data_IF_045343403889
#
_entry.id   IF_045343403889
#
_cell.length_a   1.000
_cell.length_b   1.000
_cell.length_c   1.000
_cell.angle_alpha   90.00
_cell.angle_beta   90.00
_cell.angle_gamma   90.00
#
_symmetry.space_group_name_H-M   'P 1'
#
loop_
_entity.id
_entity.type
_entity.pdbx_description
1 polymer ?
#
# COMPACT_ATOMS: atom_id res chain seq x y z
N UNK A 1 24.72 31.82 41.38
CA UNK A 1 25.12 30.83 41.04
C UNK A 1 23.88 29.50 40.13
N UNK A 2 22.99 29.45 41.50
CA UNK A 2 21.62 28.95 40.81
C UNK A 2 20.95 29.26 40.03
N UNK A 3 20.71 30.76 40.08
CA UNK A 3 19.68 31.65 38.87
C UNK A 3 20.70 31.44 37.20
N UNK A 4 21.48 31.10 37.25
CA UNK A 4 22.10 30.92 35.58
C UNK A 4 22.01 29.85 35.30
N UNK A 5 22.05 28.93 36.57
CA UNK A 5 21.58 27.58 36.43
C UNK A 5 19.99 26.73 35.60
N UNK A 6 19.47 27.87 36.37
CA UNK A 6 17.74 27.40 36.15
C UNK A 6 17.80 27.78 34.72
N UNK A 7 18.35 29.23 34.56
CA UNK A 7 17.66 30.07 32.92
C UNK A 7 18.34 29.01 32.00
N UNK A 8 19.71 28.52 32.09
CA UNK A 8 20.40 27.59 31.10
C UNK A 8 19.10 26.60 30.81
N UNK A 9 18.78 25.63 31.68
CA UNK A 9 17.98 24.49 31.68
C UNK A 9 16.48 24.86 30.99
N UNK A 10 16.16 26.03 31.52
CA UNK A 10 14.72 26.68 30.64
C UNK A 10 15.01 26.66 28.90
N UNK A 11 15.79 27.16 28.72
CA UNK A 11 16.04 27.26 27.40
C UNK A 11 17.03 26.56 27.11
N UNK A 12 17.68 25.22 27.46
CA UNK A 12 17.77 23.26 26.80
C UNK A 12 16.16 22.91 26.58
N UNK A 13 15.29 23.16 27.73
CA UNK A 13 14.27 22.43 27.76
C UNK A 13 13.23 23.53 26.76
N UNK A 14 13.37 24.43 26.29
CA UNK A 14 12.48 25.72 25.47
C UNK A 14 12.80 24.63 23.97
N UNK A 15 14.51 24.22 23.97
CA UNK A 15 14.93 24.29 22.22
C UNK A 15 14.80 23.15 22.29
N UNK A 16 14.40 21.92 23.35
CA UNK A 16 14.14 20.04 23.03
C UNK A 16 12.84 20.35 22.50
N UNK A 17 11.71 20.58 23.56
CA UNK A 17 10.93 20.88 23.35
C UNK A 17 10.29 21.54 21.90
N UNK A 18 10.77 22.55 21.23
CA UNK A 18 10.59 23.04 19.56
C UNK A 18 11.21 22.02 18.92
N UNK A 19 12.46 21.13 18.97
CA UNK A 19 13.01 20.36 17.98
C UNK A 19 11.72 19.49 18.26
N UNK A 20 11.56 18.56 19.30
CA UNK A 20 10.25 17.92 19.04
C UNK A 20 8.60 17.97 18.70
N UNK A 21 8.52 19.50 18.62
CA UNK A 21 7.67 20.01 17.86
C UNK A 21 7.39 19.50 16.41
N UNK A 22 8.99 20.47 15.98
CA UNK A 22 9.60 20.19 14.16
C UNK A 22 9.56 18.94 13.89
N UNK A 23 9.82 17.67 14.86
CA UNK A 23 9.75 16.65 14.44
C UNK A 23 8.81 15.78 14.01
N UNK A 24 7.72 16.09 15.26
CA UNK A 24 5.73 15.59 14.94
C UNK A 24 5.58 16.11 13.77
N UNK A 25 5.69 17.60 13.64
CA UNK A 25 5.34 18.17 12.35
C UNK A 25 5.77 17.87 10.86
N UNK A 26 6.64 17.81 11.16
CA UNK A 26 7.76 16.97 9.83
C UNK A 26 7.47 15.50 9.15
N UNK A 27 7.10 15.43 10.37
CA UNK A 27 6.63 13.48 10.28
C UNK A 27 5.04 13.61 9.58
N UNK A 28 4.48 15.07 9.83
CA UNK A 28 3.48 15.19 9.13
C UNK A 28 3.21 16.10 7.93
N UNK A 29 4.34 16.51 7.22
CA UNK A 29 4.71 16.92 6.19
C UNK A 29 4.71 15.90 5.02
N UNK A 30 3.22 16.71 4.46
CA UNK A 30 2.36 16.21 3.68
C UNK A 30 2.60 14.84 2.91
N UNK A 31 2.32 13.84 3.18
CA UNK A 31 1.44 12.85 2.39
C UNK A 31 0.69 13.82 1.22
N UNK A 32 1.42 14.68 0.57
CA UNK A 32 0.69 14.97 -0.64
C UNK A 32 0.12 13.62 -0.88
N UNK A 33 -1.23 13.93 -1.79
CA UNK A 33 -1.81 13.02 -2.39
C UNK A 33 -0.98 11.57 -3.33
N UNK A 34 -0.48 10.68 -2.03
CA UNK A 34 0.12 9.78 -2.69
C UNK A 34 -0.45 9.18 -3.39
N UNK A 35 -0.12 8.72 -4.37
CA UNK A 35 -1.31 8.34 -5.70
C UNK A 35 -1.49 6.84 -5.44
N UNK A 36 -2.26 6.35 -5.12
CA UNK A 36 -2.35 4.52 -5.01
C UNK A 36 -1.76 3.71 -6.14
N UNK A 37 -1.49 3.16 -5.36
CA UNK A 37 -0.67 1.97 -6.79
C UNK A 37 -2.38 0.63 -6.32
N UNK A 38 -2.79 0.43 -7.74
CA UNK A 38 -3.85 -0.42 -8.06
C UNK A 38 -3.42 -1.72 -8.76
N UNK A 39 -3.96 -2.88 -7.67
CA UNK A 39 -2.46 -3.84 -8.40
C UNK A 39 -3.55 -4.87 -8.67
N UNK A 40 -2.64 -5.54 -9.73
CA UNK A 40 -3.56 -6.56 -10.54
C UNK A 40 -3.24 -7.64 -10.31
N UNK A 41 -4.08 -8.92 -10.63
CA UNK A 41 -3.85 -9.98 -10.45
C UNK A 41 -3.00 -10.95 -10.98
N UNK A 42 -2.02 -10.20 -12.01
CA UNK A 42 -0.71 -10.90 -12.60
C UNK A 42 0.40 -10.61 -11.70
N UNK A 43 0.42 -9.54 -10.74
CA UNK A 43 1.54 -9.00 -9.82
C UNK A 43 1.58 -9.52 -8.73
N UNK A 44 0.16 -9.79 -8.84
CA UNK A 44 0.02 -11.40 -7.23
C UNK A 44 -0.09 -12.57 -7.16
N UNK A 45 0.42 -12.91 -8.46
CA UNK A 45 0.45 -14.45 -8.98
C UNK A 45 1.88 -14.54 -9.35
N UNK A 46 2.74 -13.53 -9.37
CA UNK A 46 4.08 -13.10 -9.73
C UNK A 46 4.85 -13.36 -8.20
N UNK A 47 4.32 -12.60 -7.63
CA UNK A 47 4.45 -12.24 -5.78
C UNK A 47 5.87 -11.79 -5.84
N UNK A 48 6.60 -11.07 -6.81
CA UNK A 48 7.72 -10.12 -6.98
C UNK A 48 7.66 -8.79 -5.77
N UNK A 49 5.79 -8.20 -6.24
CA UNK A 49 5.78 -7.60 -5.31
C UNK A 49 5.95 -7.18 -3.54
N UNK A 50 6.31 -8.36 -3.07
CA UNK A 50 6.81 -8.64 -1.66
C UNK A 50 7.89 -7.69 -1.52
N UNK A 51 9.11 -8.28 -2.24
CA UNK A 51 10.27 -7.78 -2.06
C UNK A 51 10.40 -6.31 -2.40
N UNK A 52 9.75 -5.89 -3.43
CA UNK A 52 9.70 -4.22 -3.76
C UNK A 52 9.06 -3.23 -2.71
N UNK A 53 8.06 -4.05 -1.69
CA UNK A 53 7.25 -3.87 -0.66
C UNK A 53 8.22 -3.53 0.36
N UNK A 54 9.22 -4.47 0.45
CA UNK A 54 9.58 -4.90 1.97
C UNK A 54 11.30 -3.84 1.76
N UNK A 55 11.34 -3.89 0.79
CA UNK A 55 12.86 -2.19 0.21
C UNK A 55 12.45 -1.11 0.56
N UNK A 56 11.00 -1.05 1.54
CA UNK A 56 10.73 0.69 1.40
C UNK A 56 10.90 1.61 0.29
N UNK A 57 10.73 0.99 -0.73
CA UNK A 57 10.44 2.18 -2.00
C UNK A 57 9.16 2.68 -2.24
N UNK A 58 7.63 1.43 -1.69
CA UNK A 58 6.78 1.70 -2.04
C UNK A 58 6.13 2.56 -0.65
N UNK A 59 6.49 4.02 -0.97
CA UNK A 59 5.65 4.77 -0.04
C UNK A 59 3.94 5.23 -0.02
N UNK A 60 3.74 4.66 -1.42
CA UNK A 60 2.16 4.88 -1.36
C UNK A 60 0.96 3.71 -1.02
N UNK A 61 -0.22 4.02 -0.95
CA UNK A 61 -0.77 2.83 -0.24
C UNK A 61 -1.39 1.83 -1.56
N UNK A 62 -0.88 0.44 -1.55
CA UNK A 62 -1.42 -0.96 -2.90
C UNK A 62 -2.76 -0.54 -2.44
N UNK A 63 -3.71 -0.35 -3.55
CA UNK A 63 -5.13 -0.30 -3.28
C UNK A 63 -5.30 -2.57 -4.18
N UNK A 64 -6.02 -3.20 -3.52
CA UNK A 64 -6.15 -4.42 -4.21
C UNK A 64 -7.89 -4.13 -4.21
N UNK A 65 -8.10 -4.30 -5.60
CA UNK A 65 -10.05 -4.19 -5.61
C UNK A 65 -10.81 -5.32 -5.28
N UNK A 66 -11.39 -5.58 -5.10
CA UNK A 66 -11.93 -6.82 -4.77
C UNK A 66 -12.45 -7.79 -5.52
N UNK A 67 -12.35 -6.93 -6.73
CA UNK A 67 -12.68 -7.96 -8.25
C UNK A 67 -11.32 -8.47 -8.28
N UNK A 68 -10.15 -8.20 -8.48
CA UNK A 68 -8.89 -8.88 -8.07
C UNK A 68 -9.28 -10.04 -7.14
N UNK A 69 -8.98 -9.54 -5.90
CA UNK A 69 -9.57 -10.76 -5.03
C UNK A 69 -10.25 -12.03 -5.06
N UNK A 70 -11.67 -11.74 -5.30
CA UNK A 70 -12.78 -12.57 -6.09
C UNK A 70 -12.37 -13.47 -7.27
N UNK A 71 -11.71 -13.08 -8.52
CA UNK A 71 -10.98 -13.91 -9.19
C UNK A 71 -9.83 -14.38 -9.08
N UNK A 72 -9.27 -14.05 -7.99
CA UNK A 72 -7.84 -15.13 -7.27
C UNK A 72 -8.97 -16.06 -6.54
N UNK A 73 -9.72 -15.91 -5.93
CA UNK A 73 -10.90 -17.11 -5.15
C UNK A 73 -11.68 -17.78 -5.85
N UNK A 74 -11.70 -17.50 -7.44
CA UNK A 74 -12.38 -18.22 -8.03
C UNK A 74 -11.59 -19.12 -8.90
N UNK A 75 -10.54 -18.85 -9.22
CA UNK A 75 -9.51 -19.21 -9.84
C UNK A 75 -8.42 -20.39 -8.99
N UNK A 76 -8.76 -20.40 -7.48
CA UNK A 76 -7.96 -21.10 -6.51
C UNK A 76 -9.29 -22.24 -5.96
N UNK A 77 -10.55 -22.12 -6.52
CA UNK A 77 -11.65 -22.98 -6.41
C UNK A 77 -11.93 -24.22 -7.70
N UNK A 78 -11.30 -23.13 -8.84
CA UNK A 78 -11.31 -23.81 -10.03
C UNK A 78 -10.91 -25.24 -10.03
N UNK A 79 -10.95 -26.46 -11.12
CA UNK A 79 -10.41 -27.85 -11.38
C UNK A 79 -9.12 -27.71 -11.85
N UNK A 80 -8.93 -26.77 -12.79
CA UNK A 80 -7.05 -26.58 -12.95
C UNK A 80 -5.82 -26.55 -12.21
N UNK A 81 -5.27 -27.68 -11.86
CA UNK A 81 -4.42 -27.48 -10.55
C UNK A 81 -3.32 -26.64 -10.82
N UNK A 82 -2.68 -26.32 -11.73
CA UNK A 82 -1.64 -25.31 -11.99
C UNK A 82 -2.39 -23.38 -11.68
N UNK A 83 -3.45 -23.56 -12.17
CA UNK A 83 -4.21 -22.16 -11.92
C UNK A 83 -4.70 -21.99 -10.20
N UNK A 84 -5.02 -23.37 -9.86
CA UNK A 84 -5.43 -23.37 -8.75
C UNK A 84 -4.34 -22.79 -7.86
N UNK A 85 -3.21 -23.37 -7.76
CA UNK A 85 -2.03 -23.07 -7.13
C UNK A 85 -1.64 -21.78 -7.29
N UNK A 86 -1.48 -21.27 -8.51
CA UNK A 86 -1.07 -20.51 -8.76
C UNK A 86 -1.98 -19.08 -7.88
N UNK A 87 -3.65 -18.85 -8.16
CA UNK A 87 -4.20 -18.28 -7.50
C UNK A 87 -4.30 -18.32 -5.87
N UNK A 88 -3.78 -19.22 -5.22
CA UNK A 88 -3.76 -19.73 -3.68
C UNK A 88 -2.40 -19.09 -3.55
N UNK A 89 -1.41 -18.70 -4.55
CA UNK A 89 -0.38 -18.02 -4.24
C UNK A 89 -0.35 -16.70 -4.46
N UNK A 90 -0.90 -16.24 -5.09
CA UNK A 90 -1.66 -14.96 -5.27
C UNK A 90 -2.30 -14.50 -3.82
N UNK A 91 -3.14 -15.13 -3.21
CA UNK A 91 -4.21 -14.90 -1.96
C UNK A 91 -2.84 -14.91 -1.06
N UNK A 92 -1.99 -15.56 -0.86
CA UNK A 92 -1.39 -15.67 0.25
C UNK A 92 -0.05 -14.52 0.01
N UNK A 93 0.32 -13.93 -1.26
CA UNK A 93 0.99 -12.40 -1.44
C UNK A 93 -0.10 -11.41 -0.96
N UNK A 94 -0.93 -11.65 -0.94
CA UNK A 94 -1.91 -10.01 -0.60
C UNK A 94 -2.27 -10.52 1.06
N UNK A 95 -2.42 -11.84 2.16
CA UNK A 95 -2.39 -11.31 3.16
C UNK A 95 -0.37 -11.32 3.55
N UNK A 96 0.72 -11.48 2.97
CA UNK A 96 1.91 -11.30 3.10
C UNK A 96 2.14 -9.54 3.09
N UNK A 97 1.70 -8.97 2.32
CA UNK A 97 1.67 -7.75 1.95
C UNK A 97 1.07 -6.66 3.32
N UNK A 98 0.06 -7.35 3.58
CA UNK A 98 -0.65 -6.84 4.65
C UNK A 98 0.21 -6.81 6.17
N UNK A 99 0.87 -7.77 6.08
CA UNK A 99 1.99 -8.34 7.44
C UNK A 99 2.89 -7.42 7.15
N UNK A 100 3.14 -7.11 6.19
CA UNK A 100 4.67 -5.95 6.09
C UNK A 100 4.76 -4.33 6.65
N UNK A 101 5.50 -4.11 7.71
CA UNK A 101 5.47 -2.74 8.52
C UNK A 101 6.18 -2.06 7.59
N UNK A 102 4.93 -0.79 7.73
CA UNK A 102 5.01 0.42 7.03
C UNK A 102 4.59 0.34 5.67
N UNK A 103 4.03 -0.68 5.28
CA UNK A 103 3.41 -0.90 3.82
C UNK A 103 1.71 -0.73 4.30
N UNK A 104 0.84 0.23 3.47
CA UNK A 104 -0.40 0.38 3.85
C UNK A 104 -1.62 0.06 2.52
N UNK A 105 -2.45 -1.55 2.79
CA UNK A 105 -2.67 -2.39 1.75
C UNK A 105 -4.41 -2.18 2.25
N UNK A 106 -4.92 -1.63 0.87
CA UNK A 106 -6.34 -1.41 1.32
C UNK A 106 -7.19 -2.85 0.35
N UNK A 107 -7.50 -3.36 0.66
CA UNK A 107 -9.01 -3.67 0.08
C UNK A 107 -9.79 -2.79 -0.72
N UNK A 108 -9.81 -2.81 -1.64
CA UNK A 108 -10.48 -1.40 -2.55
C UNK A 108 -12.11 -1.70 -2.66
N UNK A 109 -13.23 -1.28 -2.43
CA UNK A 109 -14.60 -1.73 -2.71
C UNK A 109 -14.66 -1.13 -4.42
N UNK A 110 -14.50 -2.40 -5.40
CA UNK A 110 -15.22 -2.28 -6.53
C UNK A 110 -16.53 -2.66 -6.69
N UNK A 111 -17.32 -1.86 -8.21
CA UNK A 111 -18.54 -2.35 -8.22
C UNK A 111 -18.53 -3.94 -9.10
N UNK A 112 -18.79 -4.55 -9.06
CA UNK A 112 -19.03 -5.70 -9.75
C UNK A 112 -19.58 -5.83 -11.15
N UNK A 113 -20.14 -4.43 -11.32
CA UNK A 113 -20.53 -4.77 -12.81
C UNK A 113 -19.47 -5.38 -13.53
N UNK A 114 -20.12 -6.94 -13.94
CA UNK A 114 -19.49 -7.40 -14.82
C UNK A 114 -19.42 -7.76 -16.45
N UNK A 115 -19.24 -6.79 -17.04
CA UNK A 115 -19.24 -6.54 -18.84
C UNK A 115 -17.94 -5.97 -18.94
N UNK A 116 -16.97 -5.72 -18.63
CA UNK A 116 -15.70 -5.16 -18.97
C UNK A 116 -14.95 -6.09 -18.12
N UNK A 117 -13.51 -6.46 -18.73
CA UNK A 117 -12.51 -7.30 -18.00
C UNK A 117 -12.13 -6.28 -17.18
N UNK A 118 -11.18 -6.98 -16.09
CA UNK A 118 -10.70 -6.80 -15.21
C UNK A 118 -9.42 -5.87 -15.14
N UNK A 119 -8.89 -5.60 -16.21
CA UNK A 119 -7.59 -4.90 -16.46
C UNK A 119 -8.41 -3.60 -17.14
N UNK A 120 -9.55 -3.22 -18.10
CA UNK A 120 -10.06 -1.98 -18.28
C UNK A 120 -10.88 -1.41 -16.56
N UNK A 121 -11.10 -2.35 -15.79
CA UNK A 121 -11.35 -1.56 -14.92
C UNK A 121 -10.22 -0.98 -14.10
N UNK A 122 -9.95 -1.85 -13.77
CA UNK A 122 -8.56 -1.29 -13.00
C UNK A 122 -7.43 -0.06 -13.57
N UNK A 123 -7.62 -0.19 -15.11
CA UNK A 123 -7.47 1.15 -16.00
C UNK A 123 -8.44 2.49 -15.02
N UNK A 124 -9.64 2.17 -15.39
CA UNK A 124 -10.46 3.49 -14.86
C UNK A 124 -10.36 3.53 -13.75
N UNK A 125 -10.16 2.92 -12.88
CA UNK A 125 -10.17 3.26 -10.94
C UNK A 125 -8.95 3.93 -10.76
N UNK A 126 -7.96 3.77 -11.97
CA UNK A 126 -6.46 4.15 -11.47
C UNK A 126 -6.49 5.78 -11.77
N UNK A 127 -7.14 6.14 -13.20
CA UNK A 127 -7.61 7.16 -13.41
C UNK A 127 -8.58 7.91 -13.05
N UNK A 128 -9.77 7.93 -12.33
CA UNK A 128 -10.87 8.16 -11.34
C UNK A 128 -10.04 8.50 -9.83
N UNK A 129 -9.24 7.48 -9.25
CA UNK A 129 -8.62 7.89 -8.37
C UNK A 129 -7.29 8.98 -8.25
N UNK A 130 -6.73 8.88 -9.33
CA UNK A 130 -5.53 9.65 -9.65
C UNK A 130 -4.39 8.77 -9.22
N UNK A 131 -4.54 7.53 -9.55
CA UNK A 131 -3.35 6.45 -9.28
C UNK A 131 -3.03 5.86 -9.98
N UNK A 132 -1.67 5.17 -9.68
CA UNK A 132 -0.97 4.20 -11.00
C UNK A 132 -1.77 2.81 -11.08
N UNK A 133 -1.64 2.25 -12.04
CA UNK A 133 -1.21 0.53 -12.67
C UNK A 133 -0.30 0.21 -11.94
N UNK A 134 -0.32 -0.61 -11.46
CA UNK A 134 0.59 -1.89 -11.22
C UNK A 134 0.29 -3.61 -12.27
N UNK A 135 1.00 -4.07 -12.94
CA UNK A 135 0.89 -4.31 -13.52
C UNK A 135 2.06 -5.23 -14.41
N UNK A 136 2.09 -6.50 -14.85
CA UNK A 136 3.56 -7.29 -15.51
C UNK A 136 2.98 -7.46 -16.81
N UNK A 137 1.27 -7.44 -17.19
CA UNK A 137 0.94 -7.96 -18.24
C UNK A 137 0.98 -6.66 -19.30
N UNK A 138 1.74 -6.82 -20.49
CA UNK A 138 1.87 -5.65 -21.31
C UNK A 138 1.07 -6.00 -22.83
#
# INVERSE_FOLDING_TARGET
MNTFIIILLLVIAGISSYQLYLSITASRVKRGKEQPFFVDTSVLIDGRIIAVAQSGFMTAPLYIPRSVVGELQLLADGSDSDKRSRARHGLDVVKQLQEIPGVTVVIFPDSETAREGVDNRLLALAKKHGGALCTIDF
#
